data_IF_492958263282
#
_entry.id   IF_492958263282
#
_cell.length_a   1.000
_cell.length_b   1.000
_cell.length_c   1.000
_cell.angle_alpha   90.00
_cell.angle_beta   90.00
_cell.angle_gamma   90.00
#
_symmetry.space_group_name_H-M   'P 1'
#
loop_
_entity.id
_entity.type
_entity.pdbx_description
1 polymer ?
#
# COMPACT_ATOMS: atom_id res chain seq x y z
N UNK A 1 7.60 62.56 66.98
CA UNK A 1 8.00 62.79 65.53
C UNK A 1 7.58 61.46 65.47
N UNK A 2 6.91 61.14 64.55
CA UNK A 2 6.68 59.96 63.68
C UNK A 2 7.71 58.46 62.85
N UNK A 3 7.77 57.82 63.77
CA UNK A 3 7.98 56.69 63.17
C UNK A 3 7.48 55.86 61.67
N UNK A 4 7.65 56.42 60.45
CA UNK A 4 7.86 55.63 59.63
C UNK A 4 8.05 54.47 59.10
N UNK A 5 7.16 53.29 59.62
CA UNK A 5 8.46 52.11 58.70
C UNK A 5 8.61 51.77 57.59
N UNK A 6 9.15 51.40 57.11
CA UNK A 6 9.74 51.30 55.83
C UNK A 6 9.37 49.93 55.82
N UNK A 7 8.70 49.64 54.59
CA UNK A 7 8.06 47.88 53.95
C UNK A 7 9.06 47.83 53.03
N UNK A 8 9.89 47.05 52.90
CA UNK A 8 10.58 46.46 51.39
C UNK A 8 9.31 46.00 50.35
N UNK A 9 9.60 46.80 49.23
CA UNK A 9 8.55 46.53 48.58
C UNK A 9 9.22 45.67 47.64
N UNK A 10 9.10 44.39 46.96
CA UNK A 10 9.67 43.58 46.62
C UNK A 10 8.65 43.36 44.91
N UNK A 11 9.34 44.10 44.26
CA UNK A 11 9.45 44.24 42.77
C UNK A 11 9.75 42.78 42.36
N UNK A 12 8.77 42.09 41.67
CA UNK A 12 8.94 40.81 40.70
C UNK A 12 9.77 41.32 39.74
N UNK A 13 10.51 40.29 39.47
CA UNK A 13 11.76 39.83 37.82
C UNK A 13 10.81 40.00 37.19
N UNK A 14 9.97 41.12 36.73
CA UNK A 14 9.35 40.42 34.90
C UNK A 14 10.38 40.52 34.32
N UNK A 15 11.85 40.08 34.24
CA UNK A 15 12.65 40.26 32.85
C UNK A 15 13.28 38.82 32.49
N UNK A 16 12.67 38.07 31.07
CA UNK A 16 13.37 37.42 30.51
C UNK A 16 13.17 35.76 30.46
N UNK A 17 11.98 35.64 30.74
CA UNK A 17 11.47 33.95 30.61
C UNK A 17 10.07 34.47 29.64
N UNK A 18 9.76 35.70 29.03
CA UNK A 18 8.18 35.60 28.57
C UNK A 18 8.32 35.54 26.77
N UNK A 19 9.58 35.42 26.53
CA UNK A 19 9.78 35.65 24.65
C UNK A 19 9.73 34.49 23.67
N UNK A 20 10.42 33.45 24.74
CA UNK A 20 10.45 31.88 24.01
C UNK A 20 9.22 31.13 24.26
N UNK A 21 8.25 31.54 25.80
CA UNK A 21 7.29 30.67 25.97
C UNK A 21 6.11 31.38 24.80
N UNK A 22 6.42 32.83 24.33
CA UNK A 22 5.59 32.78 23.31
C UNK A 22 5.33 31.86 22.03
N UNK A 23 6.69 31.70 21.62
CA UNK A 23 6.82 31.48 19.91
C UNK A 23 6.81 29.70 20.19
N UNK A 24 6.96 29.18 21.59
CA UNK A 24 6.84 27.42 21.31
C UNK A 24 5.47 27.04 20.79
N UNK A 25 4.15 27.77 21.26
CA UNK A 25 2.78 26.99 21.05
C UNK A 25 2.47 27.24 19.38
N UNK A 26 3.18 28.10 18.93
CA UNK A 26 3.12 28.59 17.34
C UNK A 26 4.15 27.30 16.59
N UNK A 27 4.97 27.19 16.47
CA UNK A 27 5.82 26.05 16.53
C UNK A 27 5.04 24.66 16.85
N UNK A 28 4.95 24.46 17.63
CA UNK A 28 4.00 23.26 17.73
C UNK A 28 3.01 23.21 17.23
N UNK A 29 1.71 23.82 17.16
CA UNK A 29 0.86 24.00 16.85
C UNK A 29 1.36 23.98 14.92
N UNK A 30 2.36 24.45 14.29
CA UNK A 30 3.06 24.57 12.80
C UNK A 30 3.01 22.65 12.91
N UNK A 31 3.90 21.77 13.91
CA UNK A 31 4.40 20.91 13.71
C UNK A 31 3.27 19.52 13.66
N UNK A 32 2.41 19.89 14.26
CA UNK A 32 1.37 19.11 14.76
C UNK A 32 0.12 19.33 12.92
N UNK A 33 0.19 19.83 12.08
CA UNK A 33 -0.40 19.98 11.37
C UNK A 33 0.50 19.76 9.89
N UNK A 34 1.64 19.73 10.05
CA UNK A 34 2.14 19.17 8.82
C UNK A 34 2.47 17.76 8.30
N UNK A 35 1.77 16.96 9.02
CA UNK A 35 1.69 15.41 8.46
C UNK A 35 0.15 15.12 7.66
N UNK A 36 -1.04 15.95 8.40
CA UNK A 36 -2.04 15.80 8.43
C UNK A 36 -2.89 15.43 7.09
N UNK A 37 -2.19 16.14 6.01
CA UNK A 37 -2.76 16.69 4.43
C UNK A 37 -2.74 14.68 3.83
N UNK A 38 -3.65 14.09 3.47
CA UNK A 38 -3.85 13.03 2.74
C UNK A 38 -3.87 13.62 1.82
N UNK A 39 -3.68 13.21 0.05
CA UNK A 39 -3.36 13.31 -1.27
C UNK A 39 -4.73 13.74 -1.92
N UNK A 40 -5.39 14.62 -2.20
CA UNK A 40 -6.22 14.94 -3.21
C UNK A 40 -6.41 13.64 -3.94
N UNK A 41 -7.38 12.62 -3.60
CA UNK A 41 -7.89 12.11 -4.90
C UNK A 41 -7.82 12.15 -6.62
N UNK A 42 -8.37 13.58 -6.48
CA UNK A 42 -8.56 14.62 -8.07
C UNK A 42 -7.33 14.43 -8.08
N UNK A 43 -6.32 14.80 -7.52
CA UNK A 43 -4.88 14.95 -8.08
C UNK A 43 -3.87 13.85 -8.26
N UNK A 44 -4.67 12.38 -7.67
CA UNK A 44 -4.05 11.08 -8.11
C UNK A 44 -4.48 10.71 -9.41
N UNK A 45 -3.39 11.09 -10.44
CA UNK A 45 -3.46 9.94 -11.75
C UNK A 45 -3.71 9.22 -11.70
N UNK A 46 -4.66 8.24 -12.00
CA UNK A 46 -4.42 6.39 -12.18
C UNK A 46 -4.18 6.72 -13.64
N UNK A 47 -2.63 6.19 -13.96
CA UNK A 47 -2.89 5.74 -15.47
C UNK A 47 -3.28 5.05 -16.11
N UNK A 48 -4.48 5.45 -16.89
CA UNK A 48 -5.27 3.97 -17.93
C UNK A 48 -4.39 2.67 -18.09
N UNK A 49 -4.36 1.90 -17.98
CA UNK A 49 -3.77 0.82 -18.61
C UNK A 49 -4.55 -0.20 -19.08
N UNK A 50 -4.08 -0.47 -20.70
CA UNK A 50 -4.78 -1.65 -21.12
C UNK A 50 -4.24 -3.03 -20.69
N UNK A 51 -5.11 -3.64 -21.68
CA UNK A 51 -4.68 -5.38 -21.43
C UNK A 51 -3.76 -5.83 -22.10
N UNK A 52 -2.87 -6.30 -21.89
CA UNK A 52 -1.62 -6.92 -22.89
C UNK A 52 -2.35 -8.09 -23.94
N UNK A 53 -1.87 -7.36 -25.10
CA UNK A 53 -2.45 -8.19 -26.42
C UNK A 53 -1.81 -9.33 -26.64
N UNK A 54 -0.24 -9.35 -26.81
CA UNK A 54 0.84 -9.91 -27.18
C UNK A 54 1.00 -10.83 -26.31
N UNK A 55 0.59 -11.92 -25.96
CA UNK A 55 0.46 -12.93 -24.93
C UNK A 55 0.84 -14.19 -25.70
N UNK A 56 -0.06 -14.71 -27.04
CA UNK A 56 0.07 -15.91 -27.56
C UNK A 56 1.15 -16.88 -27.06
N UNK A 57 2.60 -16.01 -27.64
CA UNK A 57 4.19 -16.64 -27.31
C UNK A 57 4.61 -17.34 -25.75
N UNK A 58 3.89 -17.19 -24.80
CA UNK A 58 4.10 -17.60 -23.70
C UNK A 58 4.15 -18.67 -22.97
N UNK A 59 4.93 -19.08 -22.22
CA UNK A 59 4.80 -20.86 -22.00
C UNK A 59 3.00 -21.04 -21.25
N UNK A 60 2.61 -20.40 -20.36
CA UNK A 60 1.35 -20.82 -20.32
C UNK A 60 0.40 -20.73 -21.50
N UNK A 61 0.37 -19.76 -22.28
CA UNK A 61 -0.52 -19.91 -23.49
C UNK A 61 -0.22 -21.14 -23.95
N UNK A 62 0.91 -21.81 -24.39
CA UNK A 62 1.03 -22.86 -24.81
C UNK A 62 1.05 -23.84 -24.51
N UNK A 63 0.91 -23.92 -23.01
CA UNK A 63 0.60 -25.09 -21.95
C UNK A 63 -1.24 -25.10 -22.37
N UNK A 64 -1.85 -24.25 -22.12
CA UNK A 64 -3.45 -24.00 -22.06
C UNK A 64 -3.99 -24.70 -23.39
N UNK A 65 -3.03 -24.00 -24.49
CA UNK A 65 -3.69 -24.54 -25.75
C UNK A 65 -3.78 -26.31 -26.01
N UNK A 66 -2.44 -26.56 -25.27
CA UNK A 66 -2.66 -28.25 -25.61
C UNK A 66 -3.85 -28.76 -24.60
N UNK A 67 -4.67 -28.14 -23.56
CA UNK A 67 -5.56 -28.61 -22.63
C UNK A 67 -6.94 -28.06 -23.32
N UNK A 68 -7.29 -27.21 -24.21
CA UNK A 68 -8.13 -26.54 -24.80
C UNK A 68 -8.63 -27.05 -26.12
N UNK A 69 -10.34 -27.95 -25.61
CA UNK A 69 -10.74 -28.77 -26.62
C UNK A 69 -11.38 -27.80 -28.27
N UNK A 70 -10.99 -28.29 -28.89
CA UNK A 70 -11.14 -28.06 -30.29
C UNK A 70 -12.18 -27.39 -30.52
N UNK A 71 -13.29 -28.18 -30.45
CA UNK A 71 -14.96 -27.45 -29.95
C UNK A 71 -15.02 -26.52 -29.23
N UNK A 72 -14.20 -26.45 -28.13
CA UNK A 72 -14.60 -25.00 -27.51
C UNK A 72 -14.12 -23.40 -27.85
N UNK A 73 -13.88 -23.45 -28.85
CA UNK A 73 -13.60 -22.04 -29.45
C UNK A 73 -14.64 -21.09 -29.09
N UNK A 74 -14.01 -20.03 -28.36
CA UNK A 74 -14.64 -18.50 -27.68
C UNK A 74 -15.41 -18.88 -26.01
N UNK A 75 -15.47 -20.03 -26.17
CA UNK A 75 -15.24 -20.31 -24.31
C UNK A 75 -14.54 -19.92 -23.38
N UNK A 76 -14.57 -19.95 -22.03
CA UNK A 76 -13.64 -19.76 -21.25
C UNK A 76 -13.77 -21.26 -20.39
N UNK A 77 -12.14 -21.47 -20.47
CA UNK A 77 -11.90 -22.88 -19.19
C UNK A 77 -11.93 -22.63 -17.30
N UNK A 78 -12.44 -23.69 -16.88
CA UNK A 78 -12.10 -23.13 -15.22
C UNK A 78 -12.20 -24.67 -14.60
N UNK A 79 -11.04 -24.41 -13.60
CA UNK A 79 -10.51 -25.54 -13.03
C UNK A 79 -11.36 -25.38 -11.39
N UNK A 80 -12.31 -25.57 -10.84
CA UNK A 80 -12.62 -25.63 -9.22
C UNK A 80 -11.27 -26.75 -8.81
N UNK A 81 -10.68 -24.96 -7.65
CA UNK A 81 -9.94 -25.64 -6.28
C UNK A 81 -10.59 -25.02 -5.08
N UNK A 82 -11.24 -26.90 -4.71
CA UNK A 82 -11.89 -26.84 -3.25
C UNK A 82 -11.36 -26.71 -2.28
N UNK A 83 -9.83 -27.36 -2.40
CA UNK A 83 -8.83 -27.17 -1.05
C UNK A 83 -7.63 -26.57 -1.26
N UNK A 84 -8.19 -25.21 -0.13
CA UNK A 84 -7.37 -24.15 0.34
C UNK A 84 -5.61 -24.31 -0.04
N UNK A 85 -4.98 -25.39 0.37
CA UNK A 85 -3.82 -25.70 -0.03
C UNK A 85 -3.27 -25.66 -1.32
N UNK A 86 -4.54 -26.21 -2.10
CA UNK A 86 -4.07 -26.51 -3.88
C UNK A 86 -4.43 -25.33 -4.16
N UNK A 87 -5.47 -24.77 -3.82
CA UNK A 87 -5.62 -23.55 -4.57
C UNK A 87 -4.43 -22.40 -3.79
N UNK A 88 -3.97 -22.62 -2.83
CA UNK A 88 -2.60 -21.69 -3.06
C UNK A 88 -1.40 -21.79 -3.74
N UNK A 89 -1.01 -22.76 -3.30
CA UNK A 89 0.07 -24.00 -4.64
C UNK A 89 -0.40 -23.35 -6.57
N UNK A 90 -1.74 -23.55 -7.05
CA UNK A 90 -2.05 -23.01 -7.87
C UNK A 90 -1.40 -21.50 -8.32
N UNK A 91 -1.92 -20.40 -7.37
CA UNK A 91 -1.45 -19.24 -7.59
C UNK A 91 -0.34 -19.11 -7.48
N UNK A 92 0.96 -19.15 -6.30
CA UNK A 92 2.08 -19.54 -6.32
C UNK A 92 2.66 -20.21 -7.99
N UNK A 93 2.32 -21.09 -8.22
CA UNK A 93 2.29 -21.64 -9.82
C UNK A 93 2.39 -20.56 -10.75
N UNK A 94 1.15 -20.17 -10.52
CA UNK A 94 0.75 -19.25 -12.05
C UNK A 94 1.77 -17.86 -11.81
N UNK A 95 1.92 -17.09 -10.44
CA UNK A 95 2.78 -15.94 -10.15
C UNK A 95 4.35 -16.36 -10.63
N UNK A 96 4.79 -17.68 -10.52
CA UNK A 96 6.16 -18.32 -10.57
C UNK A 96 6.46 -18.15 -12.42
N UNK A 97 4.96 -18.36 -13.20
CA UNK A 97 5.08 -18.82 -14.56
C UNK A 97 4.61 -17.44 -15.53
N UNK A 98 4.12 -16.42 -14.46
CA UNK A 98 3.77 -15.28 -14.98
C UNK A 98 5.04 -14.61 -15.89
N UNK A 99 4.86 -14.18 -17.09
CA UNK A 99 5.78 -14.08 -18.33
C UNK A 99 5.63 -12.15 -18.63
N UNK A 100 4.23 -12.01 -18.74
CA UNK A 100 4.26 -10.15 -19.54
C UNK A 100 3.21 -9.71 -17.90
N UNK A 101 2.33 -9.87 -17.26
CA UNK A 101 1.42 -9.24 -16.23
C UNK A 101 0.42 -10.52 -15.62
N UNK A 102 0.43 -9.78 -14.53
CA UNK A 102 -0.12 -10.51 -13.30
C UNK A 102 -1.05 -9.42 -12.64
N UNK A 103 -2.16 -9.70 -13.00
CA UNK A 103 -3.56 -9.20 -11.71
C UNK A 103 -4.09 -9.92 -11.05
N UNK A 104 -4.07 -9.14 -9.57
CA UNK A 104 -4.42 -10.26 -8.28
C UNK A 104 -5.61 -9.03 -7.67
N UNK A 105 -6.44 -10.00 -7.71
CA UNK A 105 -7.52 -9.16 -6.82
C UNK A 105 -8.09 -10.25 -5.33
N UNK A 106 -7.92 -9.30 -4.15
CA UNK A 106 -8.03 -9.50 -3.04
C UNK A 106 -8.86 -9.54 -2.02
N UNK A 107 -9.81 -10.04 -1.81
CA UNK A 107 -10.85 -9.17 -0.10
C UNK A 107 -9.92 -8.90 1.24
N UNK A 108 -9.26 -9.98 1.63
CA UNK A 108 -8.48 -10.04 2.69
C UNK A 108 -6.83 -10.50 2.29
N UNK A 109 -5.72 -9.56 3.05
CA UNK A 109 -4.43 -9.95 3.25
C UNK A 109 -3.75 -9.87 4.60
N UNK A 110 -3.40 -10.86 4.76
CA UNK A 110 -2.89 -10.89 6.31
C UNK A 110 -1.22 -11.04 6.16
N UNK A 111 -0.68 -10.10 7.22
CA UNK A 111 0.73 -10.13 7.49
C UNK A 111 1.46 -11.41 7.90
N UNK A 112 0.77 -12.95 7.97
CA UNK A 112 0.73 -14.19 7.89
C UNK A 112 1.75 -15.05 6.99
N UNK A 113 2.16 -16.44 7.40
CA UNK A 113 2.88 -17.17 6.49
C UNK A 113 2.71 -17.16 5.27
N UNK A 114 1.36 -17.31 5.08
CA UNK A 114 0.65 -17.32 3.82
C UNK A 114 0.34 -16.17 2.80
N UNK A 115 0.02 -15.12 3.43
CA UNK A 115 0.54 -13.76 2.99
C UNK A 115 1.38 -13.23 2.74
N UNK A 116 2.87 -13.62 3.44
CA UNK A 116 4.27 -12.67 3.28
C UNK A 116 4.44 -13.64 2.75
N UNK A 117 4.59 -15.43 2.21
CA UNK A 117 4.52 -15.76 0.36
C UNK A 117 4.30 -15.54 -0.37
N UNK A 118 2.75 -15.32 -0.31
CA UNK A 118 2.20 -14.87 -1.64
C UNK A 118 2.60 -13.27 -1.91
N UNK A 119 2.88 -12.76 -1.16
CA UNK A 119 3.83 -10.96 -1.42
C UNK A 119 5.42 -11.47 -1.88
N UNK A 120 5.77 -11.71 -1.20
CA UNK A 120 7.52 -12.75 -1.87
C UNK A 120 6.99 -12.61 -3.33
N UNK A 121 6.27 -13.71 -3.67
CA UNK A 121 6.14 -14.53 -4.78
C UNK A 121 5.87 -13.32 -6.32
N UNK A 122 5.05 -12.38 -5.64
CA UNK A 122 4.71 -11.41 -6.66
C UNK A 122 5.60 -10.41 -6.58
N UNK A 123 6.69 -9.91 -5.34
CA UNK A 123 7.62 -9.28 -5.28
C UNK A 123 8.54 -9.85 -6.68
N UNK A 124 9.28 -11.11 -6.48
CA UNK A 124 9.72 -12.10 -7.18
C UNK A 124 9.49 -11.93 -8.98
N UNK A 125 8.31 -12.09 -9.02
CA UNK A 125 7.72 -11.68 -10.54
C UNK A 125 7.80 -10.43 -10.87
N UNK A 126 7.79 -9.23 -9.84
CA UNK A 126 7.42 -8.01 -10.37
C UNK A 126 9.33 -7.48 -10.86
N UNK A 127 10.47 -8.09 -10.04
CA UNK A 127 11.81 -8.18 -10.47
C UNK A 127 12.08 -8.57 -12.06
N UNK A 128 11.30 -10.11 -11.92
CA UNK A 128 11.26 -10.23 -13.74
C UNK A 128 11.05 -9.47 -14.14
N UNK A 129 10.37 -8.42 -14.20
CA UNK A 129 10.21 -7.30 -14.96
C UNK A 129 8.50 -7.53 -15.69
N UNK A 130 7.54 -8.87 -14.97
CA UNK A 130 6.33 -8.63 -14.87
C UNK A 130 5.72 -7.63 -14.57
N UNK A 131 4.17 -7.33 -15.14
CA UNK A 131 3.46 -6.22 -14.53
C UNK A 131 2.50 -6.22 -13.96
N UNK A 132 3.07 -6.36 -12.47
CA UNK A 132 2.22 -6.61 -11.03
C UNK A 132 1.03 -5.81 -11.02
N UNK A 133 -0.32 -5.74 -10.38
CA UNK A 133 -1.46 -4.90 -10.41
C UNK A 133 -2.15 -5.79 -9.10
N UNK A 134 -2.17 -5.15 -7.97
CA UNK A 134 -2.53 -5.42 -6.64
C UNK A 134 -4.19 -4.60 -6.42
N UNK A 135 -5.24 -5.61 -6.41
CA UNK A 135 -6.05 -4.42 -5.81
C UNK A 135 -6.64 -5.84 -4.62
N UNK A 136 -6.60 -4.40 -3.72
CA UNK A 136 -6.99 -5.10 -2.00
C UNK A 136 -8.45 -4.73 -1.52
N UNK A 137 -8.87 -5.38 -1.57
CA UNK A 137 -10.49 -4.40 -0.94
C UNK A 137 -10.23 -4.47 0.32
N UNK A 138 -10.19 -3.16 1.31
CA UNK A 138 -9.54 -3.32 2.17
C UNK A 138 -10.96 -3.69 3.25
N UNK A 139 -9.86 -4.12 4.37
CA UNK A 139 -10.57 -5.22 5.63
C UNK A 139 -10.96 -4.10 7.05
#
# INVERSE_FOLDING_TARGET
>A
MSHRLCWPQTRPLRGCVSRWQSVAPLVMATLVTACAGLPNPDNYAKPVTHVITDTENTALARRVEQWYPADAAGLSGFVPLAEGMRAFVARVGLIRAAESSLDVQYYIWHADTSGQLLAHELLQAADRGVRVRLLLDDL
#
